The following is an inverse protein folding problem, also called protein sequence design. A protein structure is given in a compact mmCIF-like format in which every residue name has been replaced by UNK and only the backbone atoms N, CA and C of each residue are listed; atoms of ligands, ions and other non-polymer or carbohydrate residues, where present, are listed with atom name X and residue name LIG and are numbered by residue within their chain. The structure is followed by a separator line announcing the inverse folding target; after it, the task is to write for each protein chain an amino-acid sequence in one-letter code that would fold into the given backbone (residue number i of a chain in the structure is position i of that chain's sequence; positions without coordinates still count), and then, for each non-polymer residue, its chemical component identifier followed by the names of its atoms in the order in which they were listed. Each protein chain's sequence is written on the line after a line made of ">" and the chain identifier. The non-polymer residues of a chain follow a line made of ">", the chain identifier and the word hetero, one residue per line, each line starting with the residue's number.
data_IF_544709715086
#
_entry.id   IF_544709715086
#
_cell.length_a   1.000
_cell.length_b   1.000
_cell.length_c   1.000
_cell.angle_alpha   90.00
_cell.angle_beta   90.00
_cell.angle_gamma   90.00
#
_symmetry.space_group_name_H-M   'P 1'
#
loop_
_entity.id
_entity.type
_entity.pdbx_description
1 polymer ?
#
# COMPACT_ATOMS: atom_id res chain seq x y z
N UNK A 1 -39.56 3.03 16.88
CA UNK A 1 -39.39 4.21 16.30
C UNK A 1 -37.77 4.33 15.90
N UNK A 2 -36.81 4.27 17.04
CA UNK A 2 -35.28 4.01 16.72
C UNK A 2 -34.91 3.08 15.97
N UNK A 3 -35.36 1.93 16.36
CA UNK A 3 -35.07 0.48 16.44
C UNK A 3 -35.46 0.15 14.37
N UNK A 4 -36.24 0.51 14.15
CA UNK A 4 -37.34 0.84 12.47
C UNK A 4 -36.10 1.34 11.62
N UNK A 5 -35.63 2.10 11.98
CA UNK A 5 -34.62 2.66 11.25
C UNK A 5 -32.81 2.21 11.62
N UNK A 6 -32.74 1.71 12.49
CA UNK A 6 -31.31 1.35 12.81
C UNK A 6 -30.97 -0.13 11.90
N UNK A 7 -32.17 -0.72 11.76
CA UNK A 7 -31.80 -2.01 11.58
C UNK A 7 -31.89 -1.82 9.89
N UNK A 8 -32.27 -1.38 9.46
CA UNK A 8 -32.13 -1.13 8.11
C UNK A 8 -30.59 -0.73 7.19
N UNK A 9 -30.50 0.12 7.77
CA UNK A 9 -28.89 0.92 8.06
C UNK A 9 -27.58 -0.18 8.47
N UNK A 10 -28.32 -0.73 9.31
CA UNK A 10 -26.97 -1.91 9.74
C UNK A 10 -27.07 -2.80 8.39
N UNK A 11 -28.09 -3.53 8.13
CA UNK A 11 -27.94 -4.43 7.25
C UNK A 11 -27.90 -3.79 5.54
N UNK A 12 -27.78 -2.22 5.79
CA UNK A 12 -27.30 -1.22 4.43
C UNK A 12 -25.72 -1.86 4.30
N UNK A 13 -25.58 -1.15 5.85
CA UNK A 13 -23.79 -1.17 6.02
C UNK A 13 -23.16 -2.52 5.93
N UNK A 14 -23.57 -3.70 6.41
CA UNK A 14 -23.78 -4.67 6.09
C UNK A 14 -23.17 -4.95 4.86
N UNK A 15 -24.38 -5.17 3.98
CA UNK A 15 -24.71 -5.78 2.35
C UNK A 15 -23.70 -4.64 1.75
N UNK A 16 -23.07 -3.47 1.90
CA UNK A 16 -22.03 -2.84 1.70
C UNK A 16 -20.71 -3.31 1.91
N UNK A 17 -20.59 -3.56 3.10
CA UNK A 17 -19.32 -4.38 3.35
C UNK A 17 -19.54 -5.98 2.56
N UNK A 18 -20.18 -6.34 2.57
CA UNK A 18 -20.19 -7.90 1.45
C UNK A 18 -20.46 -7.23 0.32
N UNK A 19 -20.63 -6.83 -0.57
CA UNK A 19 -20.15 -6.39 -1.83
C UNK A 19 -19.06 -5.55 -2.12
N UNK A 20 -18.09 -4.93 -0.72
CA UNK A 20 -17.00 -4.77 -0.61
C UNK A 20 -15.79 -6.35 -0.64
N UNK A 21 -16.55 -6.97 -0.49
CA UNK A 21 -15.73 -8.38 -0.60
C UNK A 21 -15.57 -8.73 -2.05
N UNK A 22 -14.96 -8.38 -2.35
CA UNK A 22 -14.39 -8.15 -3.90
C UNK A 22 -13.98 -9.94 -3.99
N UNK A 23 -14.94 -10.49 -4.66
CA UNK A 23 -14.52 -12.21 -5.40
C UNK A 23 -13.66 -12.27 -5.78
N UNK A 24 -12.71 -13.35 -4.92
CA UNK A 24 -11.06 -13.44 -5.30
C UNK A 24 -11.49 -13.87 -6.86
N UNK A 25 -10.79 -13.16 -8.05
CA UNK A 25 -10.72 -13.89 -9.41
C UNK A 25 -10.54 -15.55 -8.87
N UNK A 26 -10.95 -16.51 -9.98
CA UNK A 26 -11.08 -18.24 -10.01
C UNK A 26 -9.38 -18.37 -9.93
N UNK A 27 -8.76 -17.53 -9.26
CA UNK A 27 -7.27 -18.40 -8.34
C UNK A 27 -7.41 -19.63 -7.75
N UNK A 28 -8.43 -19.15 -6.90
CA UNK A 28 -8.78 -20.13 -5.41
C UNK A 28 -8.90 -21.50 -5.69
N UNK A 29 -9.34 -22.16 -6.87
CA UNK A 29 -9.63 -23.59 -7.17
C UNK A 29 -8.70 -24.82 -6.61
N UNK A 30 -7.37 -24.56 -7.05
CA UNK A 30 -6.70 -26.19 -6.61
C UNK A 30 -5.18 -25.96 -7.43
N UNK A 31 -4.34 -25.29 -7.36
CA UNK A 31 -2.94 -25.32 -7.60
C UNK A 31 -2.42 -24.93 -6.31
N UNK A 32 -1.09 -25.90 -6.38
CA UNK A 32 -0.37 -25.42 -5.58
C UNK A 32 0.43 -24.56 -5.15
N UNK A 33 0.85 -23.51 -6.45
CA UNK A 33 1.20 -22.24 -6.27
C UNK A 33 0.53 -21.43 -5.26
N UNK A 34 -1.09 -21.23 -5.34
CA UNK A 34 -1.94 -20.55 -4.78
C UNK A 34 -1.48 -20.58 -3.07
N UNK A 35 -1.56 -22.66 -2.86
CA UNK A 35 -1.90 -23.00 -1.23
C UNK A 35 0.01 -22.13 -1.24
N UNK A 36 1.03 -22.34 -1.76
CA UNK A 36 2.08 -21.72 -1.51
C UNK A 36 2.30 -20.42 -0.93
N UNK A 37 1.73 -19.46 -1.77
CA UNK A 37 1.57 -18.00 -1.73
C UNK A 37 0.42 -17.72 -0.20
N UNK A 38 -0.56 -18.31 -0.22
CA UNK A 38 -1.43 -18.78 1.58
C UNK A 38 -0.84 -18.97 2.83
N UNK A 39 0.53 -19.75 2.09
CA UNK A 39 1.13 -20.30 3.37
C UNK A 39 2.06 -18.64 4.06
N UNK A 40 2.73 -18.60 2.85
CA UNK A 40 3.58 -16.87 3.02
C UNK A 40 2.99 -16.21 3.82
N UNK A 41 1.35 -15.89 2.94
CA UNK A 41 0.84 -14.69 3.53
C UNK A 41 0.12 -15.17 5.12
N UNK A 42 -0.02 -16.31 5.12
CA UNK A 42 -0.16 -16.69 6.92
C UNK A 42 1.14 -16.14 7.74
N UNK A 43 2.22 -16.59 6.89
CA UNK A 43 3.63 -16.41 7.83
C UNK A 43 4.15 -15.20 8.22
N UNK A 44 3.51 -13.80 7.08
CA UNK A 44 4.02 -12.34 7.32
C UNK A 44 2.80 -11.87 7.81
N UNK A 45 1.55 -12.44 7.71
CA UNK A 45 0.30 -11.14 8.47
C UNK A 45 0.52 -10.40 9.66
N UNK A 46 0.91 -11.30 10.59
CA UNK A 46 1.20 -11.44 11.99
C UNK A 46 2.17 -10.71 12.61
N UNK A 47 2.84 -10.19 11.56
CA UNK A 47 3.86 -9.44 11.66
C UNK A 47 3.93 -7.71 11.59
N UNK A 48 4.82 -7.41 11.25
CA UNK A 48 4.83 -5.66 10.95
C UNK A 48 6.27 -5.38 10.18
N UNK A 49 6.86 -6.30 9.33
CA UNK A 49 7.60 -6.41 8.25
C UNK A 49 7.11 -5.92 6.90
N UNK A 50 7.49 -5.11 6.47
CA UNK A 50 7.15 -4.74 4.92
C UNK A 50 7.38 -5.64 3.96
N UNK A 51 6.44 -5.86 3.07
CA UNK A 51 6.03 -6.82 2.35
C UNK A 51 6.41 -6.44 0.93
N UNK A 52 7.38 -7.01 -0.37
CA UNK A 52 7.48 -6.93 -1.21
C UNK A 52 6.94 -8.08 -2.35
N UNK A 53 5.84 -7.44 -2.64
CA UNK A 53 4.86 -8.37 -3.82
C UNK A 53 5.36 -7.86 -5.23
N UNK A 54 5.98 -9.47 -5.62
CA UNK A 54 6.41 -9.28 -7.27
C UNK A 54 5.30 -10.19 -8.11
N UNK A 55 5.72 -9.96 -9.15
CA UNK A 55 4.49 -10.55 -10.47
C UNK A 55 3.77 -9.55 -11.32
N UNK A 56 3.76 -10.20 -12.76
CA UNK A 56 3.03 -9.34 -14.10
C UNK A 56 2.14 -8.79 -13.79
N UNK A 57 1.82 -7.83 -14.80
CA UNK A 57 0.34 -6.72 -14.56
C UNK A 57 -0.71 -7.29 -14.42
N UNK A 58 -1.62 -7.45 -13.79
CA UNK A 58 -2.85 -8.25 -13.90
C UNK A 58 -3.17 -9.44 -13.38
N UNK A 59 -1.86 -9.63 -12.62
CA UNK A 59 -1.29 -11.09 -11.48
C UNK A 59 -2.38 -11.50 -10.04
N UNK A 60 -3.03 -10.08 -9.49
CA UNK A 60 -3.27 -9.63 -8.61
C UNK A 60 -3.06 -9.51 -7.44
N UNK A 61 -1.47 -8.83 -7.86
CA UNK A 61 -0.85 -8.07 -6.74
C UNK A 61 -1.56 -7.64 -5.46
N UNK A 62 -2.69 -6.32 -6.08
CA UNK A 62 -3.52 -5.99 -4.96
C UNK A 62 -4.41 -7.01 -4.41
N UNK A 63 -4.86 -7.83 -4.43
CA UNK A 63 -5.52 -8.84 -3.75
C UNK A 63 -4.93 -9.75 -2.42
N UNK A 64 -3.51 -9.69 -3.16
CA UNK A 64 -2.41 -10.17 -2.29
C UNK A 64 -2.45 -9.14 -1.08
N UNK A 65 -2.42 -7.70 -1.34
CA UNK A 65 -2.35 -7.02 -0.57
C UNK A 65 -3.17 -6.78 0.58
N UNK A 66 -4.62 -7.09 0.23
CA UNK A 66 -5.68 -7.25 0.92
C UNK A 66 -5.60 -8.59 1.74
N UNK A 67 -5.29 -9.48 1.26
CA UNK A 67 -5.12 -10.89 1.95
C UNK A 67 -4.35 -10.56 3.24
N UNK A 68 -2.90 -9.73 3.10
CA UNK A 68 -2.43 -9.83 4.11
C UNK A 68 -2.61 -8.37 5.09
N UNK A 69 -3.64 -7.36 4.69
CA UNK A 69 -4.24 -6.81 5.46
C UNK A 69 -5.35 -8.02 6.26
N UNK A 70 -6.19 -8.10 5.75
CA UNK A 70 -7.54 -8.86 6.32
C UNK A 70 -7.15 -10.09 7.39
N UNK A 71 -6.13 -10.79 7.06
CA UNK A 71 -5.46 -11.46 8.08
C UNK A 71 -4.19 -11.01 9.54
N UNK A 72 -4.10 -9.98 9.17
CA UNK A 72 -3.29 -9.15 10.29
C UNK A 72 -3.55 -8.38 11.45
N UNK A 73 -2.95 -7.90 12.36
CA UNK A 73 -3.44 -7.33 13.24
C UNK A 73 -4.56 -5.96 13.31
N UNK A 74 -3.59 -5.46 11.95
CA UNK A 74 -4.64 -4.50 11.37
C UNK A 74 -5.81 -4.13 10.37
N UNK A 75 -6.37 -5.37 10.63
CA UNK A 75 -7.48 -5.76 9.29
C UNK A 75 -8.61 -4.74 9.67
N UNK A 76 -8.86 -4.82 10.73
CA UNK A 76 -9.87 -3.16 11.18
C UNK A 76 -9.40 -1.94 11.19
N UNK A 77 -8.19 -1.83 10.77
CA UNK A 77 -7.78 -0.55 10.46
C UNK A 77 -7.44 -0.26 9.10
N UNK A 78 -7.13 1.48 8.81
CA UNK A 78 -7.31 1.53 7.37
C UNK A 78 -6.54 0.63 6.43
N UNK A 79 -6.84 0.60 5.13
CA UNK A 79 -6.17 -0.39 3.89
C UNK A 79 -5.86 1.16 3.07
N UNK A 80 -4.86 1.92 2.53
CA UNK A 80 -5.13 2.43 1.43
C UNK A 80 -4.07 2.08 0.77
N UNK A 81 -4.51 2.22 -0.40
CA UNK A 81 -3.63 1.47 -1.88
C UNK A 81 -3.01 3.04 -3.10
N UNK A 82 -2.36 2.88 -3.72
CA UNK A 82 -1.50 3.80 -4.01
C UNK A 82 -0.51 3.54 -5.58
N UNK A 83 -1.21 3.81 -6.45
CA UNK A 83 -0.65 3.39 -7.71
C UNK A 83 0.74 4.63 -7.90
N UNK A 84 1.80 3.86 -7.86
CA UNK A 84 2.91 4.90 -8.16
C UNK A 84 3.09 5.50 -9.39
N UNK A 85 2.51 4.63 -10.13
CA UNK A 85 2.80 4.86 -11.95
C UNK A 85 1.78 6.01 -11.97
N UNK A 86 0.56 6.59 -11.34
CA UNK A 86 -0.35 7.56 -11.57
C UNK A 86 0.40 9.28 -11.13
N UNK A 87 1.23 8.53 -10.40
CA UNK A 87 2.28 10.13 -9.42
C UNK A 87 3.35 10.34 -10.14
N UNK A 88 2.87 11.84 -10.57
CA UNK A 88 4.06 12.70 -11.41
C UNK A 88 5.11 12.86 -10.30
N UNK A 89 6.46 13.30 -10.31
CA UNK A 89 7.04 13.80 -9.41
C UNK A 89 7.05 15.35 -8.38
N UNK A 90 5.87 16.06 -8.99
CA UNK A 90 5.79 17.07 -8.66
C UNK A 90 4.44 16.82 -7.45
N UNK A 91 3.21 16.01 -7.91
CA UNK A 91 2.39 15.29 -6.83
C UNK A 91 2.58 14.66 -6.06
N UNK A 92 3.69 13.87 -5.91
CA UNK A 92 3.98 12.59 -5.16
C UNK A 92 4.38 13.00 -3.98
N UNK A 93 5.01 14.09 -3.55
CA UNK A 93 5.52 15.04 -2.41
C UNK A 93 4.19 15.01 -1.33
N UNK A 94 3.03 15.81 -2.48
CA UNK A 94 2.20 16.28 -1.12
C UNK A 94 0.87 15.39 -1.53
N UNK A 95 1.06 14.32 -2.35
CA UNK A 95 -0.37 12.84 -1.87
C UNK A 95 0.41 12.02 -1.26
N UNK A 96 1.48 11.79 -0.84
CA UNK A 96 2.12 11.03 0.45
C UNK A 96 1.92 11.36 2.04
N UNK A 97 2.65 13.03 1.88
CA UNK A 97 3.03 13.27 3.41
C UNK A 97 1.81 14.82 3.24
N UNK A 98 0.75 15.18 2.31
CA UNK A 98 -0.28 16.45 2.61
C UNK A 98 0.32 17.50 2.62
N UNK A 99 0.00 18.14 2.50
CA UNK A 99 0.48 19.82 2.35
C UNK A 99 -0.52 20.74 3.50
N UNK A 100 0.64 21.94 3.93
CA UNK A 100 -0.16 23.12 4.30
C UNK A 100 -0.91 23.92 3.50
N UNK A 101 -1.56 24.97 3.88
CA UNK A 101 -2.28 25.95 3.15
C UNK A 101 -1.09 26.49 2.24
N UNK A 102 -1.06 27.26 1.38
CA UNK A 102 -0.27 28.37 0.76
C UNK A 102 1.20 27.43 0.53
N UNK A 103 1.12 25.99 0.34
CA UNK A 103 2.61 25.04 0.43
C UNK A 103 2.95 25.68 -0.55
N UNK A 104 2.55 25.91 -1.64
CA UNK A 104 2.60 25.58 -3.53
C UNK A 104 1.64 26.51 -4.09
N UNK A 105 1.65 27.35 -5.00
CA UNK A 105 0.75 27.84 -6.15
C UNK A 105 -0.45 27.08 -6.21
N UNK A 106 -1.63 27.18 -5.76
CA UNK A 106 -2.95 26.36 -5.89
C UNK A 106 -3.47 26.02 -4.52
N UNK A 107 -2.64 25.89 -3.60
CA UNK A 107 -3.00 25.45 -2.53
C UNK A 107 -3.26 25.91 -1.15
N UNK A 108 -4.97 26.03 -2.08
CA UNK A 108 -5.65 26.81 -1.02
C UNK A 108 -6.64 26.25 -0.01
N UNK A 109 -6.13 25.26 0.30
CA UNK A 109 -6.31 24.57 1.15
C UNK A 109 -5.42 23.41 2.21
N UNK A 110 -4.82 23.17 2.99
CA UNK A 110 -4.05 22.09 3.98
C UNK A 110 -5.12 20.63 3.62
N UNK A 111 -4.36 19.60 3.06
CA UNK A 111 -4.93 18.25 2.39
C UNK A 111 -3.92 17.48 3.20
N UNK A 112 -4.73 16.63 3.89
CA UNK A 112 -3.56 14.61 4.16
C UNK A 112 -2.82 14.15 3.48
N UNK A 113 -2.04 13.38 3.54
CA UNK A 113 -1.54 12.58 2.59
C UNK A 113 -1.97 11.25 2.64
N UNK A 114 -0.97 10.24 1.87
CA UNK A 114 -1.80 8.75 2.24
C UNK A 114 -1.29 8.39 3.74
N UNK A 115 0.09 8.83 4.32
CA UNK A 115 0.53 8.58 5.11
C UNK A 115 -0.36 9.00 6.59
N UNK A 116 -1.10 9.91 6.14
CA UNK A 116 -2.10 10.02 7.11
C UNK A 116 -3.15 9.49 7.34
N UNK A 117 -3.21 9.06 6.50
CA UNK A 117 -4.80 8.93 6.22
C UNK A 117 -4.49 6.77 6.38
N UNK A 118 -3.43 6.20 6.38
CA UNK A 118 -3.09 5.09 6.66
C UNK A 118 -3.03 4.93 7.73
N UNK A 119 -2.94 5.68 8.72
CA UNK A 119 -2.80 5.68 9.98
C UNK A 119 -3.26 4.26 11.05
N UNK A 120 -2.16 3.47 11.53
CA UNK A 120 -2.47 2.51 12.29
C UNK A 120 -3.23 1.18 11.36
N UNK A 121 -2.91 1.83 10.10
CA UNK A 121 -3.14 0.86 8.95
C UNK A 121 -1.80 0.05 7.73
N UNK A 122 -2.53 0.11 6.91
CA UNK A 122 -1.66 -0.26 5.81
C UNK A 122 -1.33 0.40 4.72
N UNK A 123 -0.18 0.95 4.19
CA UNK A 123 -0.50 1.44 3.07
C UNK A 123 0.23 0.63 1.86
N UNK A 124 -0.05 0.93 1.03
CA UNK A 124 -0.05 -0.25 -0.18
C UNK A 124 0.34 0.69 -1.62
N UNK A 125 1.55 0.43 -1.86
CA UNK A 125 2.50 1.16 -3.21
C UNK A 125 2.67 0.30 -3.89
N UNK A 126 1.16 0.28 -4.98
CA UNK A 126 1.52 -0.44 -6.19
C UNK A 126 2.78 0.26 -7.29
N UNK A 127 2.85 -0.56 -8.14
CA UNK A 127 3.89 0.18 -9.00
C UNK A 127 5.17 0.90 -8.74
N UNK A 128 5.93 0.87 -7.73
CA UNK A 128 6.43 1.14 -7.10
C UNK A 128 7.63 1.38 -7.78
N UNK A 129 8.41 0.39 -8.54
CA UNK A 129 9.12 0.92 -9.21
C UNK A 129 9.55 2.29 -10.61
N UNK A 130 8.61 2.60 -10.09
CA UNK A 130 7.92 4.06 -11.14
C UNK A 130 8.63 5.08 -10.30
N UNK A 131 8.09 5.11 -9.18
CA UNK A 131 8.87 6.18 -8.39
C UNK A 131 9.67 7.14 -8.84
N UNK A 132 9.44 8.10 -9.30
CA UNK A 132 10.81 9.36 -9.53
C UNK A 132 11.73 8.99 -7.89
N UNK A 133 13.55 9.66 -8.12
CA UNK A 133 14.53 9.25 -7.16
C UNK A 133 13.97 10.08 -6.52
N UNK A 134 13.72 11.31 -6.65
CA UNK A 134 13.44 12.47 -5.31
C UNK A 134 12.04 11.99 -4.38
N UNK A 135 11.24 11.37 -5.27
CA UNK A 135 10.06 10.52 -4.19
C UNK A 135 10.80 9.42 -3.56
N UNK A 136 11.15 8.63 -4.04
CA UNK A 136 12.03 7.25 -3.52
C UNK A 136 12.94 7.87 -2.16
N UNK A 137 13.33 8.98 -1.99
CA UNK A 137 14.33 9.64 -0.93
C UNK A 137 14.06 10.00 0.61
N UNK A 138 12.29 10.70 -0.13
CA UNK A 138 11.32 10.89 1.08
C UNK A 138 10.77 9.59 1.38
N UNK A 139 10.22 9.18 0.57
CA UNK A 139 9.68 7.87 1.47
C UNK A 139 10.46 6.89 1.93
N UNK A 140 12.04 6.72 1.66
CA UNK A 140 13.55 5.98 2.39
C UNK A 140 13.48 7.03 3.99
N UNK A 141 13.12 7.80 4.03
CA UNK A 141 13.89 9.01 5.10
C UNK A 141 12.16 8.57 6.14
N UNK A 142 11.29 9.11 5.33
CA UNK A 142 9.89 8.91 6.07
C UNK A 142 9.98 7.01 7.19
N UNK A 143 10.10 6.08 5.92
CA UNK A 143 10.06 4.86 6.46
C UNK A 143 11.12 4.37 7.81
N UNK A 144 12.66 5.46 7.65
CA UNK A 144 13.67 4.93 8.68
C UNK A 144 12.99 5.83 9.50
N UNK A 145 13.27 7.06 9.74
CA UNK A 145 12.44 7.70 11.10
C UNK A 145 11.11 7.86 11.47
N UNK A 146 10.21 7.19 10.92
CA UNK A 146 8.66 7.27 11.10
C UNK A 146 7.97 8.24 11.29
N UNK A 147 8.52 8.94 10.73
CA UNK A 147 8.02 10.38 10.35
C UNK A 147 8.35 11.35 9.08
N UNK A 148 7.02 11.57 8.79
CA UNK A 148 7.08 12.84 7.69
C UNK A 148 6.91 13.99 8.08
N UNK A 149 7.39 15.22 7.00
CA UNK A 149 6.74 16.39 7.23
C UNK A 149 5.77 16.80 5.87
N UNK A 150 5.36 17.30 6.02
CA UNK A 150 4.05 18.09 5.33
C UNK A 150 4.54 18.83 4.53
N UNK A 151 4.26 18.86 2.83
CA UNK A 151 4.82 20.29 2.41
C UNK A 151 4.62 21.58 2.95
N UNK A 152 5.78 22.37 2.59
CA UNK A 152 5.26 23.85 3.69
C UNK A 152 5.38 23.71 4.92
N UNK A 153 5.07 22.73 6.04
CA UNK A 153 4.84 22.56 7.23
C UNK A 153 6.26 22.38 7.87
N UNK A 154 6.13 23.11 9.06
CA UNK A 154 7.89 23.22 9.89
C UNK A 154 7.78 22.03 10.73
N UNK A 155 6.74 21.33 10.98
CA UNK A 155 6.56 20.34 11.88
C UNK A 155 6.50 18.98 11.70
N UNK A 156 7.49 17.53 12.46
CA UNK A 156 7.52 16.43 11.84
C UNK A 156 6.37 15.89 12.15
N UNK A 157 5.76 14.90 11.90
CA UNK A 157 4.31 14.16 12.05
C UNK A 157 4.63 12.87 12.13
N UNK A 158 4.92 11.92 13.44
CA UNK A 158 4.66 10.47 13.34
C UNK A 158 3.66 10.05 12.71
N UNK A 159 3.96 8.52 12.06
CA UNK A 159 3.51 7.76 12.05
C UNK A 159 3.15 6.02 12.56
N UNK A 160 2.09 5.31 12.57
CA UNK A 160 2.67 3.82 12.74
C UNK A 160 1.56 3.13 11.25
N UNK A 161 2.39 2.94 10.35
CA UNK A 161 1.86 2.41 9.03
C UNK A 161 2.56 1.19 8.87
N UNK A 162 1.69 -0.03 8.51
CA UNK A 162 3.05 -0.98 7.96
C UNK A 162 2.74 -0.63 6.09
N UNK A 163 4.24 -1.13 5.66
CA UNK A 163 3.75 -0.89 4.33
C UNK A 163 3.92 -2.06 3.45
N UNK A 164 3.36 -2.06 2.34
CA UNK A 164 3.25 -3.51 1.41
C UNK A 164 3.59 -2.90 -0.27
N UNK A 165 4.50 -2.84 -0.92
CA UNK A 165 4.90 -2.40 -1.66
C UNK A 165 4.71 -4.13 -3.18
N UNK A 166 4.66 -3.50 -4.06
CA UNK A 166 4.39 -4.06 -5.42
C UNK A 166 5.35 -3.71 -6.43
N UNK A 167 5.19 -4.60 -7.17
CA UNK A 167 6.01 -4.11 -8.48
C UNK A 167 5.93 -5.53 -9.73
N UNK A 168 6.63 -4.92 -10.90
CA UNK A 168 6.50 -5.78 -12.10
C UNK A 168 7.58 -6.03 -12.48
N UNK A 169 8.29 -5.21 -12.17
CA UNK A 169 9.66 -4.63 -12.45
C UNK A 169 10.85 -5.21 -11.77
N UNK A 170 12.27 -5.33 -12.34
CA UNK A 170 13.20 -5.93 -11.49
C UNK A 170 13.97 -5.14 -10.89
N UNK A 171 13.37 -5.00 -9.83
CA UNK A 171 14.32 -3.76 -8.81
C UNK A 171 15.61 -3.84 -9.29
N UNK A 172 16.14 -5.11 -8.67
CA UNK A 172 17.84 -5.00 -9.00
C UNK A 172 18.42 -4.66 -10.26
N UNK A 173 18.00 -5.11 -11.03
CA UNK A 173 18.04 -4.21 -12.25
C UNK A 173 18.11 -2.74 -12.41
N UNK A 174 17.15 -2.25 -11.99
CA UNK A 174 16.39 -0.81 -11.71
C UNK A 174 17.50 -0.53 -10.81
N UNK A 175 17.92 -0.60 -10.17
CA UNK A 175 19.29 -0.10 -8.53
C UNK A 175 20.68 0.32 -9.48
N UNK A 176 20.65 -0.84 -10.72
CA UNK A 176 22.07 -1.10 -11.30
C UNK A 176 22.32 -0.15 -12.49
N UNK A 177 20.83 0.35 -12.62
CA UNK A 177 20.52 1.41 -13.90
C UNK A 177 20.81 2.55 -13.41
N UNK A 178 20.45 2.67 -12.06
CA UNK A 178 20.30 4.50 -11.07
C UNK A 178 18.57 4.33 -11.07
N UNK A 179 17.76 3.89 -11.33
CA UNK A 179 16.35 4.74 -11.35
C UNK A 179 15.55 4.35 -10.05
N UNK A 180 16.33 3.03 -9.64
CA UNK A 180 16.08 2.85 -8.18
C UNK A 180 16.78 2.47 -7.05
N UNK A 181 16.32 3.26 -5.90
CA UNK A 181 17.72 3.36 -4.95
C UNK A 181 17.85 2.04 -4.20
N UNK A 182 18.65 1.51 -3.89
CA UNK A 182 19.27 0.23 -3.24
C UNK A 182 18.79 0.37 -1.90
N UNK A 183 18.58 1.35 -1.19
CA UNK A 183 18.84 1.31 0.29
C UNK A 183 16.96 1.19 0.45
N UNK A 184 16.34 1.83 -0.33
CA UNK A 184 14.79 2.23 -0.10
C UNK A 184 14.52 0.68 -0.87
N UNK A 185 15.12 -0.02 -1.41
CA UNK A 185 14.83 -1.93 -1.73
C UNK A 185 14.94 -2.50 -0.57
N UNK A 186 15.79 -2.45 -0.04
CA UNK A 186 16.34 -3.17 1.62
C UNK A 186 15.27 -3.13 2.38
N UNK A 187 14.63 -1.20 2.51
CA UNK A 187 13.74 -1.18 3.49
C UNK A 187 12.18 -1.78 3.12
N UNK A 188 12.11 -1.93 1.72
CA UNK A 188 10.57 -2.76 1.70
C UNK A 188 10.87 -4.02 0.90
N UNK A 189 11.71 -4.76 1.41
CA UNK A 189 11.85 -6.33 1.06
C UNK A 189 12.33 -6.97 1.88
N UNK A 190 11.69 -6.37 3.56
CA UNK A 190 11.97 -7.46 4.43
C UNK A 190 10.85 -8.66 4.08
N UNK A 191 10.15 -9.16 3.76
CA UNK A 191 9.75 -10.26 3.39
C UNK A 191 9.23 -10.08 2.06
N UNK A 192 9.58 -11.44 0.81
CA UNK A 192 9.11 -11.48 -0.58
C UNK A 192 7.96 -12.58 -0.88
N UNK A 193 7.19 -12.03 -1.61
CA UNK A 193 6.01 -12.70 -1.91
C UNK A 193 5.68 -12.56 -3.63
N UNK A 194 6.12 -13.95 -4.15
CA UNK A 194 6.18 -13.89 -5.73
C UNK A 194 4.76 -14.50 -6.22
N UNK A 195 4.40 -13.89 -7.26
CA UNK A 195 2.74 -14.01 -7.83
C UNK A 195 3.21 -14.59 -9.12
N UNK A 196 3.18 -16.10 -9.07
CA UNK A 196 3.06 -16.21 -10.74
C UNK A 196 2.19 -16.21 -11.85
N UNK A 197 2.67 -16.07 -12.95
CA UNK A 197 1.78 -15.44 -14.20
C UNK A 197 0.58 -16.28 -13.93
N UNK A 198 -0.71 -15.64 -15.02
CA UNK A 198 -1.72 -16.57 -15.16
C UNK A 198 -1.82 -17.74 -15.92
N UNK A 199 -0.61 -17.85 -16.73
CA UNK A 199 -0.42 -18.86 -17.72
C UNK A 199 -0.25 -19.88 -17.12
N UNK A 200 0.85 -19.82 -15.94
CA UNK A 200 1.33 -20.87 -15.34
C UNK A 200 0.19 -21.36 -13.94
N UNK A 201 -0.91 -21.33 -13.79
CA UNK A 201 -1.73 -21.80 -12.93
C UNK A 201 -2.69 -22.43 -13.02
#
# INVERSE_FOLDING_TARGET
>A
LVEDKLVPLIRSILKERQAGQRRMPVFARDGSAFQKIMHRIRLVAATDMSVMIFGENGTGKEHIAHHLHDKSKRAVKPFVAVDCGSLTKELAPSAFFGHVKGAFTGADCAKKGYFHEAEGGMLFLDEVGNLALETQQMLLRAIQERRYRPVGDKADRSFNVRIIAATNEDLEAAVSEKRFRQDLLYRLHDFGITVPPLRDC
#
